data_IF_770606994040
#
_entry.id   IF_770606994040
#
_cell.length_a   1.000
_cell.length_b   1.000
_cell.length_c   1.000
_cell.angle_alpha   90.00
_cell.angle_beta   90.00
_cell.angle_gamma   90.00
#
_symmetry.space_group_name_H-M   'P 1'
#
loop_
_entity.id
_entity.type
_entity.pdbx_description
1 polymer ?
#
# COMPACT_ATOMS: atom_id res chain seq x y z
N UNK A 1 0.37 -17.98 -7.32
CA UNK A 1 -0.77 -18.42 -8.35
C UNK A 1 -0.14 -18.41 -9.45
N UNK A 2 -0.31 -18.88 -10.56
CA UNK A 2 0.10 -18.21 -11.65
C UNK A 2 -0.80 -17.51 -12.23
N UNK A 3 0.23 -16.66 -13.41
CA UNK A 3 -0.77 -15.59 -14.39
C UNK A 3 -1.94 -16.33 -15.41
N UNK A 4 -2.93 -16.06 -15.41
CA UNK A 4 -4.21 -16.52 -16.11
C UNK A 4 -3.43 -16.14 -17.96
N UNK A 5 -4.13 -17.51 -18.51
CA UNK A 5 -3.78 -17.53 -20.17
C UNK A 5 -4.55 -16.78 -20.70
N UNK A 6 -3.62 -15.79 -21.54
CA UNK A 6 -3.83 -14.81 -22.81
C UNK A 6 -5.35 -14.97 -23.25
N UNK A 7 -5.70 -13.63 -23.52
CA UNK A 7 -7.20 -13.91 -24.09
C UNK A 7 -7.03 -13.90 -25.62
N UNK A 8 -5.72 -14.05 -26.19
CA UNK A 8 -6.13 -14.64 -27.28
C UNK A 8 -6.05 -15.82 -27.35
N UNK A 9 -5.32 -16.73 -26.92
CA UNK A 9 -5.11 -17.91 -26.85
C UNK A 9 -6.71 -18.75 -26.53
N UNK A 10 -7.39 -18.09 -25.09
CA UNK A 10 -8.80 -18.82 -24.98
C UNK A 10 -9.39 -18.88 -26.48
N UNK A 11 -9.45 -17.23 -27.12
CA UNK A 11 -10.43 -16.82 -28.78
C UNK A 11 -9.94 -18.17 -29.68
N UNK A 12 -8.73 -18.46 -29.34
CA UNK A 12 -8.29 -18.88 -30.86
C UNK A 12 -8.33 -20.80 -30.17
N UNK A 13 -8.67 -21.05 -29.24
CA UNK A 13 -9.06 -22.16 -28.60
C UNK A 13 -10.78 -22.57 -28.63
N UNK A 14 -11.64 -21.46 -28.49
CA UNK A 14 -12.93 -21.52 -28.81
C UNK A 14 -13.50 -21.41 -30.12
N UNK A 15 -12.51 -20.63 -31.18
CA UNK A 15 -13.06 -20.66 -32.38
C UNK A 15 -12.67 -22.24 -32.97
N UNK A 16 -11.46 -22.80 -32.59
CA UNK A 16 -10.98 -24.19 -32.95
C UNK A 16 -12.08 -25.06 -32.76
N UNK A 17 -13.12 -25.13 -31.53
CA UNK A 17 -13.98 -25.91 -31.10
C UNK A 17 -15.09 -25.70 -31.77
N UNK A 18 -15.87 -23.85 -32.29
CA UNK A 18 -16.61 -23.78 -32.76
C UNK A 18 -16.70 -24.30 -34.16
N UNK A 19 -15.52 -24.80 -35.23
CA UNK A 19 -14.79 -25.21 -36.48
C UNK A 19 -14.95 -26.60 -36.17
N UNK A 20 -15.79 -27.33 -35.43
CA UNK A 20 -16.08 -28.84 -35.02
C UNK A 20 -14.99 -29.58 -34.70
N UNK A 21 -13.58 -28.61 -34.16
CA UNK A 21 -12.53 -29.85 -33.66
C UNK A 21 -12.93 -30.02 -32.21
N UNK A 22 -12.48 -31.59 -31.50
CA UNK A 22 -12.74 -32.08 -30.50
C UNK A 22 -12.27 -31.60 -29.40
N UNK A 23 -12.40 -31.34 -28.07
CA UNK A 23 -11.61 -30.92 -27.10
C UNK A 23 -10.27 -31.54 -27.07
N UNK A 24 -10.32 -33.11 -26.98
CA UNK A 24 -8.87 -33.30 -26.88
C UNK A 24 -7.93 -33.03 -28.64
N UNK A 25 -8.42 -32.68 -29.47
CA UNK A 25 -7.63 -32.37 -30.50
C UNK A 25 -7.20 -30.69 -30.02
N UNK A 26 -8.12 -29.67 -29.54
CA UNK A 26 -7.52 -28.63 -28.56
C UNK A 26 -6.52 -28.97 -27.86
N UNK A 27 -6.71 -29.57 -26.79
CA UNK A 27 -6.05 -30.15 -25.84
C UNK A 27 -4.31 -30.08 -26.47
N UNK A 28 -4.65 -31.02 -27.39
CA UNK A 28 -2.94 -31.39 -28.41
C UNK A 28 -2.59 -30.42 -29.44
N UNK A 29 -3.25 -29.85 -29.77
CA UNK A 29 -2.69 -28.54 -30.53
C UNK A 29 -1.89 -27.34 -29.96
N UNK A 30 -2.81 -27.06 -28.96
CA UNK A 30 -2.75 -25.38 -27.93
C UNK A 30 -2.48 -25.95 -26.91
N UNK A 31 -1.87 -27.13 -26.04
CA UNK A 31 -1.60 -27.30 -25.30
C UNK A 31 -1.74 -26.92 -23.84
N UNK A 32 -3.40 -26.92 -23.74
CA UNK A 32 -4.00 -26.36 -22.43
C UNK A 32 -4.84 -27.73 -22.08
N UNK A 33 -4.75 -27.14 -21.03
CA UNK A 33 -5.21 -29.06 -20.16
C UNK A 33 -7.24 -28.99 -20.65
N UNK A 34 -7.36 -30.02 -20.39
CA UNK A 34 -9.06 -30.35 -20.62
C UNK A 34 -9.80 -29.51 -19.57
N UNK A 35 -9.66 -29.30 -18.52
CA UNK A 35 -10.12 -28.96 -17.78
C UNK A 35 -10.40 -26.87 -17.93
N UNK A 36 -9.62 -26.82 -18.35
CA UNK A 36 -9.54 -25.12 -18.90
C UNK A 36 -9.71 -25.14 -19.60
N UNK A 37 -10.11 -25.43 -21.07
CA UNK A 37 -11.22 -25.59 -21.75
C UNK A 37 -12.40 -25.93 -21.90
N UNK A 38 -12.82 -26.58 -20.28
CA UNK A 38 -14.12 -26.85 -20.02
C UNK A 38 -14.62 -25.48 -19.02
N UNK A 39 -13.74 -24.97 -18.62
CA UNK A 39 -13.67 -23.64 -17.74
C UNK A 39 -14.09 -22.38 -19.17
N UNK A 40 -13.16 -22.60 -19.79
CA UNK A 40 -14.00 -21.36 -20.85
C UNK A 40 -15.21 -21.88 -21.76
N UNK A 41 -15.23 -22.90 -21.81
CA UNK A 41 -16.54 -22.58 -22.44
C UNK A 41 -17.87 -22.34 -21.37
N UNK A 42 -17.86 -22.87 -19.97
CA UNK A 42 -18.36 -22.21 -18.97
C UNK A 42 -18.34 -20.96 -18.88
N UNK A 43 -17.53 -20.67 -18.95
CA UNK A 43 -16.98 -18.68 -18.63
C UNK A 43 -17.74 -18.27 -20.03
N UNK A 44 -17.83 -18.35 -20.94
CA UNK A 44 -18.44 -18.38 -22.34
C UNK A 44 -20.08 -18.31 -22.60
N UNK A 45 -20.62 -19.29 -22.17
CA UNK A 45 -22.05 -19.52 -21.78
C UNK A 45 -22.52 -18.58 -20.57
N UNK A 46 -21.86 -18.43 -19.53
CA UNK A 46 -22.47 -17.43 -18.51
C UNK A 46 -22.37 -15.86 -18.55
N UNK A 47 -21.07 -15.53 -19.23
CA UNK A 47 -21.10 -14.30 -19.59
C UNK A 47 -20.61 -13.54 -20.82
N UNK A 48 -21.19 -14.53 -21.94
CA UNK A 48 -20.99 -13.81 -23.30
C UNK A 48 -19.46 -13.56 -23.80
N UNK A 49 -19.19 -13.09 -22.83
CA UNK A 49 -17.30 -12.96 -22.87
C UNK A 49 -16.39 -13.71 -22.39
N UNK A 50 -15.30 -14.00 -23.27
CA UNK A 50 -13.95 -15.07 -22.62
C UNK A 50 -12.62 -14.13 -21.91
N UNK A 51 -13.25 -13.12 -21.56
CA UNK A 51 -12.04 -12.64 -20.89
C UNK A 51 -11.39 -12.71 -19.40
N UNK A 52 -10.20 -12.95 -19.39
CA UNK A 52 -9.68 -13.41 -18.19
C UNK A 52 -10.44 -12.55 -16.60
N UNK A 53 -11.23 -12.75 -15.95
CA UNK A 53 -11.59 -11.86 -14.75
C UNK A 53 -10.03 -11.74 -13.83
N UNK A 54 -9.01 -10.38 -14.53
CA UNK A 54 -8.12 -10.04 -13.60
C UNK A 54 -8.60 -9.85 -12.54
N UNK A 55 -8.81 -10.77 -11.52
CA UNK A 55 -9.10 -10.37 -9.96
C UNK A 55 -7.81 -9.48 -9.29
N UNK A 56 -7.95 -8.22 -9.89
CA UNK A 56 -6.66 -7.29 -9.85
C UNK A 56 -6.89 -7.04 -8.05
N UNK A 57 -6.73 -7.64 -7.17
CA UNK A 57 -6.28 -7.37 -5.30
C UNK A 57 -6.26 -5.86 -5.48
N UNK A 58 -6.92 -4.69 -5.46
CA UNK A 58 -6.85 -3.57 -5.11
C UNK A 58 -6.44 -4.00 -3.47
N UNK A 59 -5.51 -3.87 -2.74
CA UNK A 59 -5.05 -3.45 -1.72
C UNK A 59 -6.17 -3.14 -0.61
N UNK A 60 -6.53 -3.26 0.58
CA UNK A 60 -7.14 -2.47 1.23
C UNK A 60 -7.21 -0.97 0.85
N UNK A 61 -8.99 -0.78 1.15
CA UNK A 61 -8.89 0.59 1.05
C UNK A 61 -8.19 1.83 1.75
N UNK A 62 -7.84 2.40 1.04
CA UNK A 62 -7.08 3.78 2.08
C UNK A 62 -8.38 4.13 3.33
N UNK A 63 -7.91 3.59 4.88
CA UNK A 63 -8.24 4.04 6.14
C UNK A 63 -8.94 5.42 5.91
N UNK A 64 -8.44 6.50 4.96
CA UNK A 64 -8.75 7.96 5.53
C UNK A 64 -9.48 8.46 4.08
N UNK A 65 -10.61 8.51 3.78
CA UNK A 65 -11.44 8.50 2.48
C UNK A 65 -11.60 9.66 2.00
N UNK A 66 -11.54 10.88 2.98
CA UNK A 66 -11.71 12.13 3.58
C UNK A 66 -10.44 13.55 3.27
N UNK A 67 -9.71 13.08 1.84
CA UNK A 67 -7.92 13.64 1.94
C UNK A 67 -8.79 15.29 2.39
N UNK A 68 -9.30 15.98 1.37
CA UNK A 68 -9.48 17.27 1.66
C UNK A 68 -9.73 17.52 3.36
N UNK A 69 -10.74 17.15 4.25
CA UNK A 69 -10.82 17.40 5.80
C UNK A 69 -9.10 17.28 6.15
N UNK A 70 -8.42 16.50 5.78
CA UNK A 70 -7.52 16.08 6.35
C UNK A 70 -6.54 16.96 6.29
N UNK A 71 -6.40 17.66 4.91
CA UNK A 71 -5.25 18.97 4.59
C UNK A 71 -5.83 19.42 5.41
N UNK A 72 -7.04 20.31 5.38
CA UNK A 72 -7.24 21.58 6.38
C UNK A 72 -6.82 21.56 7.69
N UNK A 73 -7.03 19.74 8.33
CA UNK A 73 -6.63 19.60 9.60
C UNK A 73 -5.44 19.36 9.63
N UNK A 74 -4.71 18.86 9.03
CA UNK A 74 -2.80 19.04 8.65
C UNK A 74 -2.36 20.59 8.90
N UNK A 75 -3.15 21.00 8.11
CA UNK A 75 -2.36 22.93 8.12
C UNK A 75 -3.11 23.50 9.44
N UNK A 76 -4.22 23.04 10.32
CA UNK A 76 -4.24 23.88 11.06
C UNK A 76 -3.23 23.40 12.09
N UNK A 77 -3.24 22.12 12.63
CA UNK A 77 -1.80 21.30 13.67
C UNK A 77 -0.42 21.15 12.85
N UNK A 78 -0.23 22.04 12.34
CA UNK A 78 1.55 21.83 11.61
C UNK A 78 2.44 21.81 12.64
N UNK A 79 2.21 22.45 13.38
CA UNK A 79 3.15 22.83 14.81
C UNK A 79 3.03 21.31 15.84
N UNK A 80 2.01 20.75 15.63
CA UNK A 80 1.63 19.56 16.54
C UNK A 80 2.51 18.28 16.45
N UNK A 81 2.95 17.31 17.79
CA UNK A 81 3.43 16.34 17.26
C UNK A 81 2.64 14.96 16.30
N UNK A 82 2.92 14.23 15.79
CA UNK A 82 2.12 12.98 15.31
C UNK A 82 1.03 12.28 15.90
N UNK A 83 1.66 12.30 17.55
CA UNK A 83 0.71 11.88 17.97
C UNK A 83 -0.38 12.42 19.08
N UNK A 84 -0.02 13.62 18.67
CA UNK A 84 -0.85 14.81 19.10
C UNK A 84 -1.87 15.15 18.23
N UNK A 85 -1.57 15.32 16.73
CA UNK A 85 -2.29 15.26 15.82
C UNK A 85 -3.41 13.97 15.86
N UNK A 86 -3.15 12.92 15.94
CA UNK A 86 -3.38 11.38 16.02
C UNK A 86 -4.76 11.70 17.26
N UNK A 87 -4.33 11.76 18.65
CA UNK A 87 -5.03 12.27 19.54
C UNK A 87 -6.45 13.37 19.14
N UNK A 88 -5.91 14.27 18.40
CA UNK A 88 -7.08 15.76 18.08
C UNK A 88 -8.17 14.75 17.16
N UNK A 89 -7.21 14.12 15.81
CA UNK A 89 -8.03 13.48 15.15
C UNK A 89 -8.88 12.80 15.35
N UNK A 90 -8.79 12.01 16.80
CA UNK A 90 -9.56 10.95 17.43
C UNK A 90 -10.87 11.52 18.07
N UNK A 91 -10.49 12.94 18.11
CA UNK A 91 -11.08 13.62 19.38
C UNK A 91 -12.36 14.27 17.83
N UNK A 92 -11.76 14.76 17.00
CA UNK A 92 -12.81 15.65 15.91
C UNK A 92 -13.25 14.44 15.20
N UNK A 93 -13.39 13.26 14.59
CA UNK A 93 -13.30 12.50 13.82
C UNK A 93 -13.58 11.25 14.32
N UNK A 94 -13.82 10.67 15.71
CA UNK A 94 -13.73 9.36 16.19
C UNK A 94 -13.18 8.51 15.68
N UNK A 95 -12.62 8.76 14.26
CA UNK A 95 -11.68 7.84 13.95
C UNK A 95 -10.11 6.96 14.88
N UNK A 96 -10.15 5.86 15.46
CA UNK A 96 -8.43 5.64 15.59
C UNK A 96 -7.69 5.15 14.39
N UNK A 97 -7.03 6.33 14.02
CA UNK A 97 -6.40 5.85 12.99
C UNK A 97 -4.79 5.21 13.94
N UNK A 98 -4.15 4.56 13.03
CA UNK A 98 -2.59 4.17 13.97
C UNK A 98 -1.49 5.28 13.31
N UNK A 99 -0.60 5.49 13.94
CA UNK A 99 0.43 6.44 13.58
C UNK A 99 1.11 6.18 12.24
N UNK A 100 1.34 5.02 11.73
CA UNK A 100 1.92 4.49 10.36
C UNK A 100 0.77 4.99 9.31
N UNK A 101 -0.69 5.15 9.24
CA UNK A 101 -1.68 5.61 8.48
C UNK A 101 -1.60 7.30 8.55
N UNK A 102 -1.80 7.55 10.02
CA UNK A 102 -1.45 9.29 9.57
C UNK A 102 -0.33 9.72 8.75
N UNK A 103 0.93 8.51 9.18
CA UNK A 103 2.17 8.90 7.97
C UNK A 103 1.54 8.74 6.42
N UNK A 104 1.21 7.97 6.41
CA UNK A 104 0.59 7.35 5.11
C UNK A 104 -0.33 8.51 4.37
N UNK A 105 -1.16 8.95 5.64
CA UNK A 105 -1.94 10.31 5.28
C UNK A 105 -1.26 11.47 4.61
N UNK A 106 -0.10 11.59 5.64
CA UNK A 106 0.37 12.85 5.27
C UNK A 106 1.48 13.27 4.18
N UNK A 107 1.94 11.81 3.40
CA UNK A 107 2.21 11.45 2.60
C UNK A 107 1.50 11.48 1.67
N UNK A 108 -0.08 10.97 1.21
CA UNK A 108 -0.65 11.70 0.54
C UNK A 108 -0.95 12.30 -0.14
N UNK A 109 -0.73 13.18 0.91
CA UNK A 109 -1.41 15.35 0.69
C UNK A 109 0.73 15.81 0.54
N UNK A 110 0.71 14.87 0.07
CA UNK A 110 2.77 16.09 -0.53
C UNK A 110 2.91 16.48 1.44
N UNK A 111 2.95 16.19 2.13
CA UNK A 111 3.49 16.55 3.39
C UNK A 111 4.83 16.08 3.30
N UNK A 112 6.08 16.94 3.57
CA UNK A 112 7.03 16.54 3.51
C UNK A 112 7.65 17.68 4.85
N UNK A 113 7.86 17.17 6.02
CA UNK A 113 8.58 17.88 7.15
C UNK A 113 10.45 17.67 6.80
N UNK A 114 10.88 18.57 6.55
CA UNK A 114 12.35 18.57 6.08
C UNK A 114 12.99 19.26 7.68
N UNK A 115 13.57 18.19 8.01
CA UNK A 115 14.58 18.64 9.19
C UNK A 115 15.39 19.60 8.61
N UNK A 116 14.96 20.99 8.99
CA UNK A 116 16.66 22.15 8.58
C UNK A 116 17.58 21.47 9.73
N UNK A 117 18.74 20.92 9.69
CA UNK A 117 19.94 21.08 10.99
C UNK A 117 20.02 22.23 11.49
N UNK A 118 19.48 23.03 12.21
CA UNK A 118 19.76 24.08 12.43
C UNK A 118 21.00 23.41 13.69
N UNK A 119 21.84 24.06 13.26
CA UNK A 119 23.16 24.56 14.40
C UNK A 119 22.43 25.16 15.11
N UNK A 120 22.45 23.91 16.44
CA UNK A 120 22.82 24.78 18.28
C UNK A 120 24.04 24.34 18.45
N UNK A 121 24.93 25.94 18.81
CA UNK A 121 26.72 25.73 19.72
C UNK A 121 26.03 25.01 20.57
N UNK A 122 26.52 23.66 20.72
CA UNK A 122 26.51 23.17 22.06
C UNK A 122 27.08 23.98 23.31
N UNK A 123 26.27 24.36 24.38
CA UNK A 123 26.97 25.26 25.59
C UNK A 123 27.32 23.63 26.12
N UNK A 124 28.45 23.36 25.94
CA UNK A 124 29.51 22.14 27.06
C UNK A 124 29.95 23.24 27.43
N UNK A 125 29.69 23.81 28.92
CA UNK A 125 30.70 24.91 29.81
C UNK A 125 31.23 23.18 30.53
N UNK A 126 32.58 22.83 30.24
CA UNK A 126 33.32 22.21 31.09
C UNK A 126 33.84 22.70 32.71
N UNK A 127 32.95 21.68 33.30
CA UNK A 127 32.93 21.55 35.00
C UNK A 127 34.05 22.21 35.09
N UNK A 128 34.67 23.39 35.88
CA UNK A 128 36.02 23.71 36.51
C UNK A 128 35.96 22.73 37.90
N UNK A 129 36.49 21.83 37.95
CA UNK A 129 36.94 20.86 39.64
C UNK A 129 37.30 21.93 40.33
N UNK A 130 37.03 22.39 41.47
CA UNK A 130 37.29 22.86 42.71
C UNK A 130 38.78 22.27 43.11
N UNK A 131 39.46 23.14 42.96
CA UNK A 131 40.78 22.58 43.54
C UNK A 131 40.53 23.13 45.14
N UNK A 132 40.80 21.78 45.58
CA UNK A 132 40.44 22.12 46.99
C UNK A 132 41.91 20.74 48.02
N UNK A 133 42.09 21.28 49.01
CA UNK A 133 43.85 20.99 49.64
C UNK A 133 43.93 19.39 49.93
N UNK A 134 45.14 18.64 49.25
CA UNK A 134 45.23 17.65 49.99
C UNK A 134 46.02 18.05 51.11
N UNK A 135 45.85 17.98 52.27
CA UNK A 135 46.41 17.26 53.69
C UNK A 135 46.34 16.05 54.18
N UNK A 136 47.62 15.83 53.91
CA UNK A 136 48.82 14.64 54.47
C UNK A 136 49.80 14.83 55.37
N UNK A 137 49.74 15.08 56.55
CA UNK A 137 51.41 14.83 57.26
C UNK A 137 51.19 14.32 58.34
N UNK A 138 52.00 13.21 58.58
CA UNK A 138 52.73 12.47 59.82
C UNK A 138 53.69 11.21 59.26
#
# INVERSE_FOLDING_TARGET
MGAPYSQDLRLRVLEALDSGMSKMAAHKTFRVARSTIDDWVKLRAATGHVEATTRYHRGTLPAIDDLVAFEEFATRHQHSTLEGMKAAWHKERGQLLSINTFSVAMKRIGWTHKKRVGSTPSVWEPAVQSDAPSSYRL
#
